data_IF_180268796908
#
_entry.id   IF_180268796908
#
_cell.length_a   1.000
_cell.length_b   1.000
_cell.length_c   1.000
_cell.angle_alpha   90.00
_cell.angle_beta   90.00
_cell.angle_gamma   90.00
#
_symmetry.space_group_name_H-M   'P 1'
#
loop_
_entity.id
_entity.type
_entity.pdbx_description
1 polymer ?
#
# COMPACT_ATOMS: atom_id res chain seq x y z
N UNK A 1 -11.80 0.21 -2.05
CA UNK A 1 -12.92 1.12 -3.35
C UNK A 1 -12.09 2.09 -3.91
N UNK A 2 -12.25 2.17 -4.84
CA UNK A 2 -11.27 3.48 -5.83
C UNK A 2 -11.89 5.19 -5.12
N UNK A 3 -11.39 6.35 -5.34
CA UNK A 3 -11.61 7.45 -5.13
C UNK A 3 -13.06 7.81 -6.02
N UNK A 4 -12.63 7.83 -7.35
CA UNK A 4 -14.14 8.24 -8.25
C UNK A 4 -15.38 7.60 -7.17
N UNK A 5 -15.50 6.15 -7.39
CA UNK A 5 -16.85 5.57 -6.79
C UNK A 5 -16.93 5.94 -5.05
N UNK A 6 -16.12 6.04 -4.68
CA UNK A 6 -16.17 6.86 -3.06
C UNK A 6 -16.97 8.30 -3.39
N UNK A 7 -16.39 9.09 -4.28
CA UNK A 7 -16.73 10.84 -4.42
C UNK A 7 -18.05 10.32 -4.84
N UNK A 8 -18.56 9.91 -5.96
CA UNK A 8 -19.74 9.51 -6.50
C UNK A 8 -21.23 9.14 -5.75
N UNK A 9 -20.44 8.24 -4.82
CA UNK A 9 -21.54 6.94 -3.21
C UNK A 9 -21.46 8.69 -2.26
N UNK A 10 -20.82 9.43 -2.20
CA UNK A 10 -21.29 10.29 -1.19
C UNK A 10 -21.55 11.44 -1.62
N UNK A 11 -21.21 11.84 -3.01
CA UNK A 11 -22.31 13.12 -3.37
C UNK A 11 -23.79 12.78 -3.47
N UNK A 12 -23.85 11.47 -4.07
CA UNK A 12 -25.35 10.75 -3.60
C UNK A 12 -25.78 11.38 -2.60
N UNK A 13 -25.69 10.22 -1.33
CA UNK A 13 -26.16 10.39 -0.17
C UNK A 13 -25.82 11.61 0.35
N UNK A 14 -25.22 12.59 -0.10
CA UNK A 14 -25.25 14.31 0.88
C UNK A 14 -26.49 14.83 0.00
N UNK A 15 -26.59 14.49 -1.56
CA UNK A 15 -27.88 15.33 -1.54
C UNK A 15 -29.27 14.33 -1.25
N UNK A 16 -29.07 13.44 -1.04
CA UNK A 16 -30.36 12.22 -0.50
C UNK A 16 -30.86 12.79 0.74
N UNK A 17 -29.82 13.26 2.05
CA UNK A 17 -30.15 13.34 3.31
C UNK A 17 -30.25 14.86 3.05
N UNK A 18 -30.03 15.98 2.21
CA UNK A 18 -30.48 17.43 2.36
C UNK A 18 -31.65 17.08 1.80
N UNK A 19 -32.20 15.98 0.77
CA UNK A 19 -34.08 16.48 0.92
C UNK A 19 -34.35 15.77 1.36
N UNK A 20 -33.97 15.02 2.36
CA UNK A 20 -35.27 14.14 3.42
C UNK A 20 -33.76 14.06 4.81
N UNK A 21 -33.83 15.02 5.31
CA UNK A 21 -32.89 15.62 6.85
C UNK A 21 -33.17 14.26 7.53
N UNK A 22 -34.54 14.19 8.03
CA UNK A 22 -35.13 13.10 8.58
C UNK A 22 -34.92 11.59 8.73
N UNK A 23 -34.20 11.30 7.28
CA UNK A 23 -33.77 9.91 7.24
C UNK A 23 -32.66 9.15 7.95
N UNK A 24 -32.75 8.52 8.86
CA UNK A 24 -31.66 7.92 9.00
C UNK A 24 -31.30 6.89 8.58
N UNK A 25 -31.70 6.03 7.71
CA UNK A 25 -31.16 5.05 7.09
C UNK A 25 -30.26 6.01 6.12
N UNK A 26 -30.82 7.05 5.90
CA UNK A 26 -29.38 7.88 4.85
C UNK A 26 -28.07 8.16 5.50
N UNK A 27 -28.50 8.88 6.72
CA UNK A 27 -27.26 9.25 7.65
C UNK A 27 -26.55 7.48 7.83
N UNK A 28 -27.07 6.52 8.18
CA UNK A 28 -26.33 5.27 8.65
C UNK A 28 -25.14 4.65 7.40
N UNK A 29 -26.18 4.76 5.84
CA UNK A 29 -25.82 4.19 5.17
C UNK A 29 -24.43 5.17 4.35
N UNK A 30 -24.52 7.03 4.87
CA UNK A 30 -23.41 7.55 4.89
C UNK A 30 -22.19 7.51 5.74
N UNK A 31 -22.86 7.11 7.11
CA UNK A 31 -21.73 6.81 7.83
C UNK A 31 -20.85 5.43 7.55
N UNK A 32 -21.83 4.32 7.23
CA UNK A 32 -21.07 2.71 6.46
C UNK A 32 -20.35 2.80 5.29
N UNK A 33 -20.42 4.17 4.54
CA UNK A 33 -19.66 4.69 3.29
C UNK A 33 -18.35 5.20 3.71
N UNK A 34 -18.31 5.45 4.93
CA UNK A 34 -17.19 6.18 5.71
C UNK A 34 -16.34 4.95 5.91
N UNK A 35 -16.55 4.14 6.55
CA UNK A 35 -16.27 2.86 7.31
C UNK A 35 -15.58 2.34 6.21
N UNK A 36 -16.44 1.80 5.24
CA UNK A 36 -15.65 1.03 4.08
C UNK A 36 -14.65 1.69 3.47
N UNK A 37 -14.67 2.72 3.28
CA UNK A 37 -13.49 3.86 2.66
C UNK A 37 -11.79 3.69 3.56
N UNK A 38 -12.86 3.60 4.69
CA UNK A 38 -11.43 3.48 5.79
C UNK A 38 -11.05 2.34 6.01
N UNK A 39 -11.58 1.90 5.81
CA UNK A 39 -11.01 -0.15 6.04
C UNK A 39 -10.07 -0.20 4.23
N UNK A 40 -10.71 -0.18 3.56
CA UNK A 40 -9.98 -0.08 2.45
C UNK A 40 -8.71 0.69 2.09
N UNK A 41 -8.67 1.71 2.68
CA UNK A 41 -7.32 2.53 2.85
C UNK A 41 -6.48 1.68 3.82
N UNK A 42 -7.08 1.56 4.93
CA UNK A 42 -6.05 0.95 5.76
C UNK A 42 -5.33 -0.68 5.33
N UNK A 43 -6.37 -1.63 4.28
CA UNK A 43 -5.39 -2.52 3.78
C UNK A 43 -4.96 -2.24 2.83
N UNK A 44 -5.39 -1.24 2.02
CA UNK A 44 -4.21 -0.65 1.09
C UNK A 44 -2.81 0.19 1.36
N UNK A 45 -2.74 0.69 2.31
CA UNK A 45 -1.75 1.02 3.32
C UNK A 45 -1.02 -0.38 3.68
N UNK A 46 -1.39 -1.30 4.40
CA UNK A 46 -0.59 -2.33 5.01
C UNK A 46 -0.12 -3.28 3.84
N UNK A 47 -0.90 -3.68 2.66
CA UNK A 47 -0.26 -4.29 1.66
C UNK A 47 0.80 -3.66 0.69
N UNK A 48 1.02 -2.35 1.02
CA UNK A 48 1.78 -1.89 0.20
C UNK A 48 3.56 -1.54 1.12
N UNK A 49 2.73 -1.40 2.49
CA UNK A 49 4.13 -1.23 3.63
C UNK A 49 4.72 -2.95 3.59
N UNK A 50 3.99 -3.94 3.55
CA UNK A 50 4.12 -5.37 3.72
C UNK A 50 5.19 -5.50 2.15
N UNK A 51 4.79 -5.10 1.21
CA UNK A 51 5.18 -5.07 -0.28
C UNK A 51 6.73 -4.76 -0.05
N UNK A 52 6.70 -3.31 0.59
CA UNK A 52 7.96 -2.74 0.49
C UNK A 52 8.82 -3.56 1.51
N UNK A 53 8.55 -3.92 2.27
CA UNK A 53 9.50 -4.77 3.29
C UNK A 53 10.00 -6.16 2.87
N UNK A 54 9.31 -6.81 2.05
CA UNK A 54 9.57 -7.60 1.38
C UNK A 54 10.80 -7.35 0.57
N UNK A 55 10.51 -6.53 -0.55
CA UNK A 55 11.47 -5.76 -1.23
C UNK A 55 12.59 -5.44 -1.09
N UNK A 56 13.09 -4.89 0.64
CA UNK A 56 13.60 -4.28 1.56
C UNK A 56 14.50 -5.39 2.00
N UNK A 57 14.11 -6.77 2.26
CA UNK A 57 14.64 -8.02 3.14
C UNK A 57 15.43 -8.34 1.55
N UNK A 58 14.47 -8.97 0.21
CA UNK A 58 15.17 -9.35 -0.74
C UNK A 58 16.60 -9.01 -1.25
N UNK A 59 16.56 -7.51 -1.26
CA UNK A 59 17.71 -6.32 -2.05
C UNK A 59 18.91 -6.79 -0.17
N UNK A 60 18.33 -6.86 1.03
CA UNK A 60 19.53 -6.70 1.95
C UNK A 60 19.88 -8.35 2.03
N UNK A 61 18.99 -9.45 1.18
CA UNK A 61 20.14 -10.46 1.23
C UNK A 61 20.86 -10.76 -0.21
N UNK A 62 20.58 -10.13 -1.22
CA UNK A 62 20.99 -9.79 -2.29
C UNK A 62 22.78 -9.47 -1.96
N UNK A 63 22.57 -8.18 -1.52
CA UNK A 63 24.07 -7.37 -1.11
C UNK A 63 24.66 -8.56 -0.33
N UNK A 64 24.43 -9.05 0.72
CA UNK A 64 24.92 -9.98 1.96
C UNK A 64 25.18 -10.87 0.62
N UNK A 65 24.86 -11.46 -0.19
CA UNK A 65 25.13 -12.58 -0.91
C UNK A 65 26.23 -12.20 -1.78
N UNK A 66 26.45 -11.08 -2.36
CA UNK A 66 27.08 -10.35 -2.91
C UNK A 66 28.33 -9.92 -2.51
N UNK A 67 28.47 -9.32 -1.08
CA UNK A 67 29.34 -9.48 -0.57
C UNK A 67 30.17 -10.37 0.00
N UNK A 68 29.86 -11.95 0.26
CA UNK A 68 30.09 -12.89 0.61
C UNK A 68 31.29 -13.58 -0.86
N UNK A 69 30.43 -13.35 -1.99
CA UNK A 69 30.98 -13.86 -3.46
C UNK A 69 32.05 -12.94 -3.77
N UNK A 70 31.87 -11.80 -3.60
CA UNK A 70 33.27 -10.61 -3.64
C UNK A 70 34.40 -10.89 -2.32
N UNK A 71 34.25 -11.35 -1.42
CA UNK A 71 35.00 -11.68 -0.38
C UNK A 71 35.62 -12.90 -0.75
N UNK A 72 35.07 -13.80 -1.36
CA UNK A 72 35.58 -15.38 -1.57
C UNK A 72 36.48 -15.10 -2.81
N UNK A 73 36.38 -14.29 -3.78
CA UNK A 73 36.96 -14.26 -4.73
C UNK A 73 38.19 -13.58 -4.52
N UNK A 74 38.78 -12.50 -3.53
CA UNK A 74 39.54 -11.65 -3.40
C UNK A 74 40.30 -12.92 -2.54
N UNK A 75 39.37 -13.23 -1.52
CA UNK A 75 40.78 -14.51 -1.23
C UNK A 75 41.16 -15.86 -2.02
N UNK A 76 40.15 -15.86 -2.99
CA UNK A 76 40.67 -16.87 -3.71
C UNK A 76 41.99 -15.95 -4.90
N UNK A 77 42.28 -14.89 -4.74
CA UNK A 77 42.87 -14.24 -5.40
C UNK A 77 43.10 -13.43 -7.02
N UNK A 78 41.46 -13.78 -7.53
CA UNK A 78 41.06 -13.64 -8.49
C UNK A 78 40.14 -12.42 -8.33
N UNK A 79 41.03 -11.21 -8.05
CA UNK A 79 40.18 -9.70 -7.67
C UNK A 79 39.15 -9.78 -9.57
N UNK A 80 38.11 -9.77 -9.31
CA UNK A 80 37.23 -8.96 -10.54
C UNK A 80 36.91 -7.81 -10.56
N UNK A 81 37.36 -7.08 -11.28
CA UNK A 81 37.51 -5.75 -11.77
C UNK A 81 35.80 -5.44 -12.07
N UNK A 82 35.32 -4.73 -10.75
CA UNK A 82 34.35 -4.11 -11.15
C UNK A 82 34.36 -2.97 -12.42
N UNK A 83 33.81 -3.40 -13.63
CA UNK A 83 33.37 -2.66 -14.67
C UNK A 83 32.32 -1.38 -14.13
N UNK A 84 32.48 -0.12 -14.30
CA UNK A 84 31.56 0.56 -14.31
C UNK A 84 31.15 0.99 -15.03
#
# INVERSE_FOLDING_TARGET
>A
MNNFDFEKSRNFLEFMIEKNPDNKELIQAYVSLIEKKTDFDIEYIKGDADLRKDFEKNQTERFKADAEITKKSIEQGNAIPRKW
#
